data_IF_685580529215
#
_entry.id   IF_685580529215
#
_cell.length_a   1.000
_cell.length_b   1.000
_cell.length_c   1.000
_cell.angle_alpha   90.00
_cell.angle_beta   90.00
_cell.angle_gamma   90.00
#
_symmetry.space_group_name_H-M   'P 1'
#
loop_
_entity.id
_entity.type
_entity.pdbx_description
1 polymer ?
#
# COMPACT_ATOMS: atom_id res chain seq x y z
N UNK A 1 -1.37 3.80 -0.63
CA UNK A 1 -1.67 3.01 0.71
C UNK A 1 -0.50 3.62 1.21
N UNK A 2 -0.98 3.85 2.28
CA UNK A 2 0.09 3.56 3.43
C UNK A 2 0.29 2.64 4.35
N UNK A 3 1.29 2.02 4.74
CA UNK A 3 1.53 1.05 5.74
C UNK A 3 3.04 0.73 6.30
N UNK A 4 2.49 0.01 7.52
CA UNK A 4 3.73 -0.36 8.78
C UNK A 4 3.40 -1.43 9.82
N UNK A 5 4.42 -2.07 9.87
CA UNK A 5 4.30 -3.04 11.27
C UNK A 5 4.42 -2.50 12.32
N UNK A 6 3.30 -3.05 12.43
CA UNK A 6 2.88 -2.90 14.30
C UNK A 6 2.86 -4.52 14.76
N UNK A 7 1.43 -4.90 15.10
CA UNK A 7 1.02 -6.31 15.64
C UNK A 7 1.16 -6.98 14.16
N UNK A 8 1.37 -6.56 12.82
CA UNK A 8 1.13 -6.70 11.66
C UNK A 8 1.51 -6.31 10.34
N UNK A 9 1.31 -5.60 9.60
CA UNK A 9 1.45 -4.90 8.90
C UNK A 9 -0.14 -4.19 8.43
N UNK A 10 -0.09 -3.09 8.84
CA UNK A 10 -1.48 -2.41 8.88
C UNK A 10 -1.19 -1.44 7.36
N UNK A 11 -2.47 -1.06 6.91
CA UNK A 11 -2.35 -1.00 5.66
C UNK A 11 -3.61 -0.14 5.70
N UNK A 12 -3.47 1.31 5.24
CA UNK A 12 -4.47 2.36 4.56
C UNK A 12 -4.49 2.95 4.05
N UNK A 13 -5.41 3.24 3.12
CA UNK A 13 -5.50 3.57 2.06
C UNK A 13 -6.17 5.34 2.12
N UNK A 14 -5.73 5.94 1.69
CA UNK A 14 -5.61 7.21 1.54
C UNK A 14 -5.95 8.18 0.05
N UNK A 15 -6.88 9.23 -0.13
CA UNK A 15 -6.96 9.90 -1.15
C UNK A 15 -5.69 10.19 -1.45
N UNK A 16 -6.06 10.37 -3.11
CA UNK A 16 -5.10 11.26 -3.82
C UNK A 16 -4.05 12.59 -3.28
N UNK A 17 -5.00 13.28 -2.03
CA UNK A 17 -4.54 14.52 -1.44
C UNK A 17 -3.42 14.16 -0.20
N UNK A 18 -3.29 12.75 -0.04
CA UNK A 18 -2.49 12.11 0.77
C UNK A 18 -2.84 11.92 2.07
N UNK A 19 -3.97 13.03 2.66
CA UNK A 19 -3.98 13.17 3.92
C UNK A 19 -5.48 12.60 4.22
N UNK A 20 -6.43 12.63 3.59
CA UNK A 20 -7.80 12.13 3.38
C UNK A 20 -7.65 10.52 3.96
N UNK A 21 -7.91 9.90 4.57
CA UNK A 21 -7.96 8.65 5.00
C UNK A 21 -9.22 7.87 5.00
N UNK A 22 -9.01 7.06 3.69
CA UNK A 22 -10.26 6.29 3.20
C UNK A 22 -10.56 5.18 4.57
N UNK A 23 -12.08 5.01 4.74
CA UNK A 23 -12.27 4.21 5.99
C UNK A 23 -11.81 2.66 6.08
N UNK A 24 -11.84 1.96 4.91
CA UNK A 24 -11.41 0.91 5.21
C UNK A 24 -9.65 0.61 5.26
N UNK A 25 -9.40 -0.27 6.47
CA UNK A 25 -8.02 -0.62 6.80
C UNK A 25 -8.21 -2.10 6.43
N UNK A 26 -6.52 -2.45 6.38
CA UNK A 26 -6.35 -4.03 6.37
C UNK A 26 -5.15 -4.32 7.13
N UNK A 27 -4.56 -5.56 8.47
CA UNK A 27 -4.09 -5.62 8.57
C UNK A 27 -3.85 -7.19 8.00
N UNK A 28 -2.27 -6.97 7.22
CA UNK A 28 -1.77 -8.27 6.62
C UNK A 28 -0.87 -9.08 7.71
N UNK A 29 -0.51 -10.62 8.08
CA UNK A 29 0.49 -11.27 8.88
C UNK A 29 1.62 -10.82 8.09
N UNK A 30 1.79 -10.93 6.67
CA UNK A 30 2.98 -10.81 6.46
C UNK A 30 3.19 -10.05 5.20
N UNK A 31 4.94 -9.20 4.72
CA UNK A 31 4.82 -8.44 3.97
C UNK A 31 4.78 -8.99 2.60
N UNK A 32 4.64 -10.57 2.19
CA UNK A 32 4.00 -10.99 0.85
C UNK A 32 2.83 -10.07 0.43
N UNK A 33 1.84 -9.67 1.01
CA UNK A 33 0.41 -8.99 0.39
C UNK A 33 0.94 -7.44 -0.08
N UNK A 34 1.63 -6.82 0.75
CA UNK A 34 2.23 -5.39 0.02
C UNK A 34 2.87 -5.78 -0.95
N UNK A 35 3.84 -6.82 -0.93
CA UNK A 35 4.69 -6.98 -2.36
C UNK A 35 3.43 -6.67 -3.83
N UNK A 36 2.48 -8.01 -3.20
CA UNK A 36 1.25 -8.51 -3.94
C UNK A 36 0.68 -7.13 -4.64
N UNK A 37 0.23 -6.08 -3.70
CA UNK A 37 -0.05 -4.80 -4.11
C UNK A 37 -0.01 -4.30 -4.87
N UNK A 38 1.52 -3.99 -4.79
CA UNK A 38 2.13 -3.58 -5.56
C UNK A 38 2.50 -3.88 -6.61
N UNK A 39 2.69 -5.00 -6.72
CA UNK A 39 2.98 -5.86 -8.69
C UNK A 39 1.64 -5.69 -9.10
N UNK A 40 0.29 -5.94 -8.62
CA UNK A 40 -0.97 -6.02 -8.92
C UNK A 40 -1.39 -4.31 -9.44
N UNK A 41 -1.36 -3.55 -8.43
CA UNK A 41 -2.41 -2.07 -8.73
C UNK A 41 -1.43 -1.19 -8.36
N UNK A 42 0.24 -1.35 -8.25
CA UNK A 42 1.31 -0.21 -8.30
C UNK A 42 1.11 0.47 -9.46
N UNK A 43 1.23 2.18 -9.25
CA UNK A 43 1.54 2.89 -10.27
C UNK A 43 2.35 2.96 -11.19
N UNK A 44 3.94 3.05 -10.36
CA UNK A 44 4.83 2.47 -10.77
C UNK A 44 5.66 1.28 -10.88
N UNK A 45 6.29 0.72 -11.72
CA UNK A 45 6.51 -0.95 -11.55
C UNK A 45 8.07 -1.03 -12.11
N UNK A 46 8.77 -0.25 -11.82
CA UNK A 46 10.30 0.42 -12.52
C UNK A 46 10.66 -0.08 -11.61
N UNK A 47 12.06 -1.21 -11.09
CA UNK A 47 13.09 -1.49 -10.64
C UNK A 47 13.27 -1.03 -9.58
N UNK A 48 13.63 0.43 -9.84
CA UNK A 48 13.62 1.66 -8.40
C UNK A 48 12.80 1.15 -7.39
N UNK A 49 11.45 1.52 -8.13
CA UNK A 49 10.07 1.39 -7.51
C UNK A 49 10.46 -0.07 -6.11
N UNK A 50 10.23 -0.83 -7.04
CA UNK A 50 10.67 -2.23 -5.91
C UNK A 50 11.75 -2.15 -5.22
N UNK A 51 13.14 -1.82 -5.42
CA UNK A 51 14.03 -1.32 -4.49
C UNK A 51 13.47 -0.50 -3.01
N UNK A 52 12.98 0.86 -3.71
CA UNK A 52 12.35 1.14 -2.53
C UNK A 52 11.09 0.52 -1.69
N UNK A 53 10.48 -0.26 -2.02
CA UNK A 53 8.91 -0.79 -1.76
C UNK A 53 10.16 -1.93 -0.83
N UNK A 54 11.22 -2.77 -1.21
CA UNK A 54 11.54 -3.80 0.06
C UNK A 54 12.03 -2.80 1.18
N UNK A 55 12.94 -1.52 0.67
CA UNK A 55 13.49 -1.06 1.87
C UNK A 55 12.77 -0.40 2.83
N UNK A 56 11.26 0.16 2.12
CA UNK A 56 10.12 0.56 2.89
C UNK A 56 9.99 -0.80 3.86
N UNK A 57 9.95 -1.90 3.21
CA UNK A 57 9.55 -3.44 3.79
C UNK A 57 10.19 -3.29 4.86
N UNK A 58 11.72 -3.74 4.86
CA UNK A 58 12.82 -4.02 5.81
C UNK A 58 12.68 -2.95 6.97
N UNK A 59 12.55 -1.51 6.64
CA UNK A 59 11.99 -0.55 7.75
C UNK A 59 11.02 -0.35 8.50
N UNK A 60 10.40 -1.24 8.28
CA UNK A 60 8.79 -1.56 8.57
C UNK A 60 7.77 -0.83 8.65
N UNK A 61 7.74 0.52 7.25
CA UNK A 61 7.25 1.29 6.89
C UNK A 61 7.49 2.01 5.52
N UNK A 62 6.49 2.47 4.66
CA UNK A 62 6.34 3.54 3.45
C UNK A 62 5.18 3.85 3.02
N UNK A 63 5.07 3.92 1.83
CA UNK A 63 3.72 3.74 1.26
C UNK A 63 4.45 3.41 -0.47
N UNK A 64 2.80 3.19 -1.14
CA UNK A 64 2.60 3.08 -2.82
C UNK A 64 1.44 3.88 -3.31
N UNK A 65 2.02 4.16 -4.55
CA UNK A 65 0.88 4.87 -5.16
C UNK A 65 0.26 3.78 -6.01
N UNK A 66 -0.96 3.57 -5.65
CA UNK A 66 -2.08 2.42 -6.23
C UNK A 66 -3.05 3.17 -7.46
N UNK A 67 -3.07 2.46 -9.12
CA UNK A 67 -3.55 2.68 -9.65
C UNK A 67 -4.86 1.35 -9.55
N UNK A 68 -6.29 1.83 -8.77
CA UNK A 68 -7.26 1.08 -8.95
C UNK A 68 -8.05 1.68 -9.83
N UNK A 69 -9.03 0.77 -10.22
CA UNK A 69 -10.44 1.04 -11.13
C UNK A 69 -11.37 1.46 -9.75
N UNK A 70 -12.28 2.22 -10.73
CA UNK A 70 -13.04 3.19 -9.86
C UNK A 70 -14.23 1.89 -8.95
N UNK A 71 -14.30 0.61 -9.34
CA UNK A 71 -15.26 -0.50 -8.70
C UNK A 71 -13.86 -0.45 -7.94
N UNK A 72 -12.82 -0.36 -7.10
CA UNK A 72 -12.02 -0.88 -6.42
C UNK A 72 -11.87 -0.34 -5.42
N UNK A 73 -11.87 1.51 -5.93
CA UNK A 73 -12.05 2.47 -5.17
C UNK A 73 -13.19 2.75 -4.77
N UNK A 74 -14.40 2.51 -4.93
CA UNK A 74 -15.58 2.48 -4.46
C UNK A 74 -16.09 1.39 -3.55
N UNK A 75 -14.98 0.31 -3.20
CA UNK A 75 -14.74 -0.91 -2.44
C UNK A 75 -14.02 0.23 -0.96
N UNK A 76 -13.37 0.89 -1.12
CA UNK A 76 -12.43 0.83 -0.28
C UNK A 76 -12.85 2.41 0.60
N UNK A 77 -14.15 2.90 0.11
CA UNK A 77 -15.11 3.84 0.93
C UNK A 77 -16.02 3.18 1.41
#
# INVERSE_FOLDING_TARGET
MHFMLRDGWYCQFLEADLKTSLPRTFTFRTAAKIREMHDRFGADKKLEDRQALDYAIETGRGSIWLNLTEEQYIKLK
#
